data_IF_562630794790
#
_entry.id   IF_562630794790
#
_cell.length_a   1.000
_cell.length_b   1.000
_cell.length_c   1.000
_cell.angle_alpha   90.00
_cell.angle_beta   90.00
_cell.angle_gamma   90.00
#
_symmetry.space_group_name_H-M   'P 1'
#
loop_
_entity.id
_entity.type
_entity.pdbx_description
1 polymer ?
#
# COMPACT_ATOMS: atom_id res chain seq x y z
N UNK A 1 -10.95 7.81 -0.97
CA UNK A 1 -11.77 8.11 -2.17
C UNK A 1 -10.75 9.23 -3.28
N UNK A 2 -10.57 10.37 -3.61
CA UNK A 2 -9.65 10.09 -4.50
C UNK A 2 -8.36 9.77 -5.19
N UNK A 3 -8.43 9.13 -4.86
CA UNK A 3 -6.80 8.52 -4.83
C UNK A 3 -7.38 6.83 -5.16
N UNK A 4 -7.96 7.03 -4.65
CA UNK A 4 -9.13 4.89 -5.07
C UNK A 4 -9.39 5.46 -6.73
N UNK A 5 -10.04 6.11 -6.82
CA UNK A 5 -10.44 6.23 -8.68
C UNK A 5 -9.74 6.62 -9.30
N UNK A 6 -8.50 7.35 -9.09
CA UNK A 6 -7.21 7.79 -9.92
C UNK A 6 -6.89 6.27 -10.28
N UNK A 7 -6.36 5.68 -8.90
CA UNK A 7 -6.14 3.92 -9.23
C UNK A 7 -6.32 2.88 -10.22
N UNK A 8 -8.11 3.16 -9.90
CA UNK A 8 -8.68 2.01 -10.96
C UNK A 8 -8.41 2.45 -12.29
N UNK A 9 -8.13 3.70 -13.17
CA UNK A 9 -7.93 3.80 -14.49
C UNK A 9 -6.79 3.29 -14.88
N UNK A 10 -5.42 2.96 -13.38
CA UNK A 10 -4.38 2.78 -14.09
C UNK A 10 -3.77 1.28 -13.52
N UNK A 11 -4.58 0.60 -13.27
CA UNK A 11 -4.67 -1.09 -12.94
C UNK A 11 -3.75 -1.22 -11.71
N UNK A 12 -3.04 0.05 -11.44
CA UNK A 12 -2.30 -0.29 -10.33
C UNK A 12 -3.00 -1.16 -8.98
N UNK A 13 -2.69 -2.06 -8.57
CA UNK A 13 -3.09 -2.34 -7.31
C UNK A 13 -3.38 -1.97 -6.01
N UNK A 14 -4.63 -1.86 -5.02
CA UNK A 14 -4.37 -0.83 -4.11
C UNK A 14 -4.41 -2.05 -2.78
N UNK A 15 -3.91 -2.00 -1.86
CA UNK A 15 -4.11 -2.64 -0.62
C UNK A 15 -4.23 -1.60 0.48
N UNK A 16 -5.73 -2.15 1.11
CA UNK A 16 -6.27 -1.24 2.03
C UNK A 16 -5.24 -1.87 3.73
N UNK A 17 -4.41 -1.10 4.15
CA UNK A 17 -4.02 -1.08 5.55
C UNK A 17 -5.25 -1.28 6.58
N UNK A 18 -5.11 -1.89 7.30
CA UNK A 18 -6.34 -2.78 8.51
C UNK A 18 -6.13 -1.70 9.22
N UNK A 19 -4.83 -1.14 9.95
CA UNK A 19 -4.41 -0.33 10.93
C UNK A 19 -4.95 0.73 10.84
N UNK A 20 -4.12 1.65 11.78
CA UNK A 20 -3.84 3.31 11.90
C UNK A 20 -2.96 3.72 10.96
N UNK A 21 -3.40 5.51 10.75
CA UNK A 21 -2.71 5.76 10.02
C UNK A 21 -1.53 5.70 10.73
N UNK A 22 -1.25 6.54 12.48
CA UNK A 22 -0.33 6.74 12.99
C UNK A 22 1.08 5.20 13.12
N UNK A 23 0.40 4.01 13.18
CA UNK A 23 0.95 2.51 13.11
C UNK A 23 1.88 2.71 11.50
N UNK A 24 1.63 2.96 10.26
CA UNK A 24 1.52 3.13 9.14
C UNK A 24 2.80 4.43 8.60
N UNK A 25 2.71 5.41 9.80
CA UNK A 25 3.64 6.43 9.98
C UNK A 25 4.81 5.64 10.13
N UNK A 26 4.49 5.48 11.66
CA UNK A 26 5.85 4.17 12.33
C UNK A 26 6.25 2.61 11.43
N UNK A 27 5.59 2.56 10.34
CA UNK A 27 6.11 1.25 9.83
C UNK A 27 7.16 1.85 8.74
N UNK A 28 7.02 3.01 8.19
CA UNK A 28 7.52 4.09 7.14
C UNK A 28 8.48 4.74 7.81
N UNK A 29 8.96 4.52 9.03
CA UNK A 29 10.07 5.51 9.96
C UNK A 29 9.73 6.58 9.86
N UNK A 30 8.56 7.33 10.00
CA UNK A 30 8.03 8.73 9.99
C UNK A 30 7.62 9.11 11.31
N UNK A 31 7.74 9.80 11.42
CA UNK A 31 6.90 10.75 13.55
C UNK A 31 5.45 10.90 13.06
N UNK A 32 5.10 11.14 11.87
CA UNK A 32 3.82 11.53 11.68
C UNK A 32 2.80 10.78 10.86
N UNK A 33 1.57 10.91 10.63
CA UNK A 33 0.71 10.32 10.72
C UNK A 33 0.76 9.79 9.33
N UNK A 34 0.55 8.79 8.31
CA UNK A 34 0.11 8.59 7.21
C UNK A 34 -0.70 7.72 6.59
N UNK A 35 -1.32 8.55 5.58
CA UNK A 35 -2.93 8.01 5.41
C UNK A 35 -2.93 7.12 3.83
N UNK A 36 -1.67 6.78 2.83
CA UNK A 36 -1.42 6.31 1.45
C UNK A 36 0.08 6.04 1.28
N UNK A 37 0.19 4.87 1.08
CA UNK A 37 1.77 4.95 0.88
C UNK A 37 2.07 4.01 -0.31
N UNK A 38 2.87 4.40 -1.56
CA UNK A 38 3.20 4.00 -2.93
C UNK A 38 4.28 3.23 -2.75
N UNK A 39 4.14 2.14 -3.57
CA UNK A 39 5.58 1.64 -3.47
C UNK A 39 5.49 1.38 -5.04
N UNK A 40 7.46 1.86 -5.60
CA UNK A 40 7.52 1.42 -6.60
C UNK A 40 8.49 0.42 -6.79
N UNK A 41 8.10 -1.06 -7.52
CA UNK A 41 8.76 -1.90 -7.71
C UNK A 41 9.74 -1.87 -8.44
N UNK A 42 10.86 -2.22 -8.08
CA UNK A 42 12.36 -2.46 -9.09
C UNK A 42 12.28 -4.10 -9.29
N UNK A 43 11.58 -4.54 -8.33
CA UNK A 43 11.91 -6.03 -8.36
C UNK A 43 10.69 -7.03 -8.24
N UNK A 44 10.52 -7.69 -8.76
CA UNK A 44 8.97 -8.14 -9.13
C UNK A 44 8.73 -9.40 -7.84
N UNK A 45 9.75 -9.67 -7.17
CA UNK A 45 9.55 -10.97 -6.98
C UNK A 45 8.88 -10.74 -5.21
N UNK A 46 9.40 -9.56 -4.87
CA UNK A 46 8.99 -9.23 -3.36
C UNK A 46 7.60 -8.33 -3.17
N UNK A 47 6.89 -7.69 -4.25
CA UNK A 47 5.83 -6.90 -4.41
C UNK A 47 4.93 -8.11 -4.96
N UNK A 48 5.09 -9.09 -5.68
CA UNK A 48 3.90 -10.30 -6.02
C UNK A 48 3.86 -10.92 -4.92
N UNK A 49 4.93 -11.17 -4.23
CA UNK A 49 4.68 -12.06 -2.81
C UNK A 49 3.87 -11.31 -2.08
N UNK A 50 4.00 -10.01 -1.87
CA UNK A 50 3.00 -9.13 -0.87
C UNK A 50 1.78 -9.24 -1.30
N UNK A 51 1.93 -9.06 -2.75
CA UNK A 51 0.48 -8.84 -3.34
C UNK A 51 -0.23 -10.28 -3.14
N UNK A 52 0.40 -11.83 -3.35
CA UNK A 52 -0.19 -13.03 -3.51
C UNK A 52 -0.63 -13.49 -1.63
N UNK A 53 0.21 -12.84 -0.90
CA UNK A 53 -0.57 -12.88 0.57
C UNK A 53 -1.41 -12.32 0.97
N UNK A 54 -2.06 -11.10 0.54
CA UNK A 54 -2.92 -10.11 0.86
C UNK A 54 -3.93 -11.13 -0.17
N UNK A 55 -3.90 -11.72 -1.36
CA UNK A 55 -5.24 -12.52 -1.78
C UNK A 55 -5.40 -13.67 -1.15
N UNK A 56 -4.50 -14.41 -0.20
CA UNK A 56 -4.66 -15.51 0.42
C UNK A 56 -5.63 -14.93 1.70
N UNK A 57 -5.65 -14.19 2.13
CA UNK A 57 -6.46 -13.65 3.14
C UNK A 57 -7.59 -13.19 3.50
#
# INVERSE_FOLDING_TARGET
KKVENSIQNEKIPIIHFKGSSIMLGKLCGLQFRVSTVSLYSLADTNTQAILKEFETK
#
